data_IF_912634486032
#
_entry.id   IF_912634486032
#
_cell.length_a   1.000
_cell.length_b   1.000
_cell.length_c   1.000
_cell.angle_alpha   90.00
_cell.angle_beta   90.00
_cell.angle_gamma   90.00
#
_symmetry.space_group_name_H-M   'P 1'
#
loop_
_entity.id
_entity.type
_entity.pdbx_description
1 polymer ?
#
# COMPACT_ATOMS: atom_id res chain seq x y z
N UNK A 1 -24.80 -7.52 -3.86
CA UNK A 1 -23.86 -8.06 -3.33
C UNK A 1 -23.01 -7.50 -4.70
N UNK A 2 -21.66 -7.09 -4.68
CA UNK A 2 -20.78 -7.06 -5.22
C UNK A 2 -19.93 -8.15 -5.55
N UNK A 3 -20.16 -8.79 -6.81
CA UNK A 3 -19.30 -10.68 -7.18
C UNK A 3 -17.93 -9.73 -7.47
N UNK A 4 -16.92 -10.56 -7.22
CA UNK A 4 -15.46 -10.51 -6.90
C UNK A 4 -14.86 -11.91 -7.90
N UNK A 5 -14.24 -11.95 -8.52
CA UNK A 5 -13.11 -13.07 -9.34
C UNK A 5 -12.47 -13.68 -8.79
N UNK A 6 -12.49 -14.11 -7.86
CA UNK A 6 -11.48 -15.24 -6.90
C UNK A 6 -9.76 -15.40 -7.23
N UNK A 7 -9.38 -14.99 -8.70
CA UNK A 7 -8.38 -15.20 -9.07
C UNK A 7 -8.67 -14.78 -11.05
N UNK A 8 -7.93 -13.55 -11.46
CA UNK A 8 -7.75 -13.19 -12.75
C UNK A 8 -6.51 -12.85 -13.63
N UNK A 9 -6.47 -12.80 -14.61
CA UNK A 9 -4.99 -12.44 -15.47
C UNK A 9 -5.39 -11.06 -15.48
N UNK A 10 -3.82 -10.01 -15.54
CA UNK A 10 -3.59 -8.90 -15.57
C UNK A 10 -2.69 -8.62 -16.61
N UNK A 11 -2.48 -7.72 -17.22
CA UNK A 11 -0.83 -7.51 -18.27
C UNK A 11 -0.80 -5.90 -17.39
N UNK A 12 0.55 -6.34 -16.72
CA UNK A 12 0.80 -4.76 -15.66
C UNK A 12 2.20 -4.35 -16.44
N UNK A 13 2.67 -2.90 -16.26
CA UNK A 13 3.78 -2.45 -16.39
C UNK A 13 4.87 -2.14 -15.23
N UNK A 14 6.23 -3.07 -15.95
CA UNK A 14 6.84 -3.40 -14.49
C UNK A 14 8.43 -2.88 -15.26
N UNK A 15 9.27 -1.92 -15.02
CA UNK A 15 10.80 -1.77 -15.34
C UNK A 15 10.56 -1.42 -17.12
N UNK A 16 9.59 -0.82 -17.98
CA UNK A 16 9.30 -0.56 -18.69
C UNK A 16 8.64 -1.69 -19.49
N UNK A 17 8.66 -2.67 -18.76
CA UNK A 17 8.11 -4.45 -19.53
C UNK A 17 6.91 -4.64 -19.22
N UNK A 18 5.76 -5.19 -19.71
CA UNK A 18 4.60 -5.98 -19.59
C UNK A 18 4.70 -6.88 -19.19
N UNK A 19 4.32 -7.45 -18.04
CA UNK A 19 4.04 -8.85 -17.69
C UNK A 19 2.77 -9.25 -17.58
N UNK A 20 2.67 -10.36 -17.66
CA UNK A 20 1.05 -10.62 -17.51
C UNK A 20 1.34 -12.24 -16.50
N UNK A 21 0.45 -11.85 -15.70
CA UNK A 21 0.43 -12.72 -14.09
C UNK A 21 -0.86 -13.05 -13.77
N UNK A 22 -0.96 -13.54 -12.86
CA UNK A 22 -2.38 -14.04 -12.38
C UNK A 22 -2.02 -13.22 -10.79
N UNK A 23 -3.25 -12.72 -10.31
CA UNK A 23 -3.69 -11.91 -8.96
C UNK A 23 -5.00 -13.10 -8.28
N UNK A 24 -4.50 -12.93 -7.46
CA UNK A 24 -5.89 -13.64 -6.08
C UNK A 24 -6.68 -12.37 -4.98
N UNK A 25 -7.57 -12.52 -5.06
CA UNK A 25 -8.78 -12.04 -4.33
C UNK A 25 -8.38 -11.82 -2.78
N UNK A 26 -7.64 -11.18 -1.79
CA UNK A 26 -7.53 -11.42 -0.53
C UNK A 26 -9.28 -10.38 -0.24
N UNK A 27 -9.95 -11.08 1.05
CA UNK A 27 -11.10 -10.83 1.33
C UNK A 27 -10.60 -11.03 3.17
N UNK A 28 -10.13 -9.79 3.53
CA UNK A 28 -10.00 -9.88 4.94
C UNK A 28 -11.04 -9.05 5.76
N UNK A 29 -11.10 -9.57 6.95
CA UNK A 29 -12.18 -8.89 7.95
C UNK A 29 -12.01 -7.17 8.17
N UNK A 30 -11.08 -6.62 7.40
CA UNK A 30 -10.82 -5.26 7.36
C UNK A 30 -11.41 -4.51 6.80
N UNK A 31 -12.53 -4.82 6.27
CA UNK A 31 -13.56 -3.98 5.10
C UNK A 31 -12.77 -3.35 3.89
N UNK A 32 -12.13 -4.33 3.14
CA UNK A 32 -11.78 -3.97 2.32
C UNK A 32 -11.27 -5.40 1.21
N UNK A 33 -11.22 -5.35 0.22
CA UNK A 33 -10.64 -6.37 -0.84
C UNK A 33 -9.40 -5.96 -1.33
N UNK A 34 -8.40 -7.02 -1.70
CA UNK A 34 -7.14 -6.51 -2.77
C UNK A 34 -6.65 -7.48 -3.16
N UNK A 35 -6.70 -7.23 -4.38
CA UNK A 35 -5.81 -8.65 -5.34
C UNK A 35 -4.15 -9.03 -5.09
N UNK A 36 -3.86 -9.60 -5.06
CA UNK A 36 -1.99 -9.68 -5.44
C UNK A 36 -1.82 -10.73 -6.04
N UNK A 37 -0.65 -10.57 -6.20
CA UNK A 37 0.52 -11.44 -6.74
C UNK A 37 1.15 -11.91 -5.82
N UNK A 38 0.23 -13.42 -5.73
CA UNK A 38 0.78 -14.82 -4.79
C UNK A 38 1.78 -15.26 -5.22
N UNK A 39 2.46 -15.00 -6.29
CA UNK A 39 3.86 -15.53 -6.60
C UNK A 39 5.11 -15.29 -6.18
N UNK A 40 4.80 -13.55 -5.92
CA UNK A 40 5.58 -12.67 -5.05
C UNK A 40 5.60 -12.22 -3.93
N UNK A 41 4.45 -11.93 -3.77
CA UNK A 41 3.94 -11.66 -2.44
C UNK A 41 3.15 -12.57 -1.45
N UNK A 42 2.90 -12.08 -0.19
CA UNK A 42 1.73 -12.86 0.69
C UNK A 42 1.13 -11.62 1.62
N UNK A 43 0.00 -12.05 1.82
CA UNK A 43 -0.65 -11.05 2.96
C UNK A 43 -0.32 -11.67 4.54
N UNK A 44 0.20 -11.08 5.58
CA UNK A 44 0.23 -11.08 6.94
C UNK A 44 -0.62 -10.79 7.72
N UNK A 45 -1.70 -10.90 8.19
CA UNK A 45 -2.84 -10.57 9.51
C UNK A 45 -2.32 -10.26 10.34
N UNK A 46 -1.87 -8.79 11.25
CA UNK A 46 -1.41 -8.49 12.45
C UNK A 46 -2.78 -7.95 13.17
N UNK A 47 -2.32 -8.03 14.37
CA UNK A 47 -3.98 -7.70 15.45
C UNK A 47 -4.71 -6.42 14.60
N UNK A 48 -3.45 -5.24 14.38
CA UNK A 48 -3.99 -3.74 13.94
C UNK A 48 -3.66 -3.36 12.45
N UNK A 49 -3.06 -4.41 11.68
CA UNK A 49 -3.23 -4.04 10.21
C UNK A 49 -3.25 -5.16 9.71
N UNK A 50 -3.23 -4.94 8.29
CA UNK A 50 -2.68 -6.35 7.27
C UNK A 50 -1.59 -5.81 6.93
N UNK A 51 -0.57 -6.83 6.16
CA UNK A 51 0.67 -6.53 5.91
C UNK A 51 1.39 -6.98 4.44
N UNK A 52 1.43 -7.00 3.52
CA UNK A 52 1.52 -7.13 2.47
C UNK A 52 3.37 -7.60 2.04
N UNK A 53 3.85 -8.81 2.27
CA UNK A 53 5.33 -8.35 2.38
C UNK A 53 5.82 -9.69 0.92
N UNK A 54 7.03 -9.33 0.93
CA UNK A 54 7.77 -10.42 -0.57
C UNK A 54 7.29 -11.91 0.07
N UNK A 55 7.34 -12.67 -0.56
CA UNK A 55 7.05 -14.31 -0.23
C UNK A 55 8.75 -14.53 0.23
N UNK A 56 9.50 -14.47 -0.74
CA UNK A 56 11.37 -14.44 -0.62
C UNK A 56 11.57 -13.44 0.42
N UNK A 57 11.40 -13.43 1.85
CA UNK A 57 12.25 -12.46 2.21
C UNK A 57 13.72 -11.99 1.46
N UNK A 58 14.15 -10.60 1.62
CA UNK A 58 14.86 -9.75 0.70
C UNK A 58 15.96 -9.99 1.99
N UNK A 59 17.59 -10.18 1.15
CA UNK A 59 18.88 -10.45 2.22
C UNK A 59 18.98 -9.32 3.21
N UNK A 60 19.55 -9.13 4.41
CA UNK A 60 19.51 -8.14 5.04
C UNK A 60 20.21 -6.81 4.86
N UNK A 61 21.24 -7.16 4.04
CA UNK A 61 21.48 -5.96 3.29
C UNK A 61 20.52 -4.60 2.66
N UNK A 62 19.09 -4.97 2.63
CA UNK A 62 18.25 -4.92 1.41
C UNK A 62 17.31 -4.06 2.20
N UNK A 63 17.05 -3.04 2.32
CA UNK A 63 15.65 -1.89 2.77
C UNK A 63 14.50 -2.81 3.25
N UNK A 64 13.65 -2.48 4.09
CA UNK A 64 12.69 -2.92 4.21
C UNK A 64 11.99 -2.97 2.88
N UNK A 65 11.15 -3.91 2.50
CA UNK A 65 10.04 -4.12 1.49
C UNK A 65 8.41 -4.18 1.88
N UNK A 66 7.48 -3.61 1.69
CA UNK A 66 6.34 -4.13 3.12
C UNK A 66 4.95 -3.09 2.27
N UNK A 67 3.99 -3.21 2.64
CA UNK A 67 2.66 -2.71 2.48
C UNK A 67 1.79 -2.83 3.00
N UNK A 68 1.33 -1.80 4.19
CA UNK A 68 0.83 -2.15 5.57
C UNK A 68 -0.24 -1.54 5.01
N UNK A 69 -1.51 -2.26 5.56
CA UNK A 69 -2.98 -1.61 5.68
C UNK A 69 -3.71 -1.43 6.97
N UNK A 70 -3.66 -0.24 7.17
CA UNK A 70 -4.32 -0.20 9.00
C UNK A 70 -5.69 0.57 8.67
N UNK A 71 -6.65 0.09 9.44
CA UNK A 71 -7.67 0.95 9.59
C UNK A 71 -8.18 1.55 10.77
N UNK A 72 -8.25 2.87 10.78
CA UNK A 72 -8.40 3.38 11.93
C UNK A 72 -9.75 3.90 12.42
N UNK A 73 -10.69 3.24 12.80
CA UNK A 73 -12.04 3.77 13.18
C UNK A 73 -11.95 4.52 14.02
N UNK A 74 -13.18 5.80 13.57
CA UNK A 74 -13.53 7.27 14.32
C UNK A 74 -12.31 7.98 14.19
N UNK A 75 -11.49 7.69 13.48
CA UNK A 75 -10.09 8.98 12.92
C UNK A 75 -10.50 9.33 11.80
N UNK A 76 -10.74 10.79 11.26
CA UNK A 76 -11.01 10.85 10.66
C UNK A 76 -9.72 11.38 9.43
N UNK A 77 -9.69 10.99 8.06
CA UNK A 77 -8.64 11.35 7.50
C UNK A 77 -7.76 12.36 7.43
N UNK A 78 -8.43 13.61 7.84
CA UNK A 78 -7.56 14.59 7.81
C UNK A 78 -7.02 14.65 9.23
N UNK A 79 -7.35 14.09 10.18
CA UNK A 79 -6.63 13.92 11.40
C UNK A 79 -5.61 12.95 11.24
N UNK A 80 -5.65 11.34 10.28
CA UNK A 80 -5.15 10.68 10.62
C UNK A 80 -3.06 11.56 9.20
N UNK A 81 -4.27 12.51 8.24
CA UNK A 81 -3.29 13.13 7.37
C UNK A 81 -2.18 13.69 8.65
N UNK A 82 -3.03 14.40 9.04
CA UNK A 82 -1.79 15.07 10.22
C UNK A 82 -0.76 14.43 11.17
N UNK A 83 -1.62 13.43 11.77
CA UNK A 83 -0.36 11.93 12.18
C UNK A 83 0.11 11.63 11.58
N UNK A 84 0.29 11.32 10.49
CA UNK A 84 0.76 10.90 9.13
C UNK A 84 2.52 11.51 9.27
N UNK A 85 1.71 12.92 8.61
CA UNK A 85 2.85 13.84 8.52
C UNK A 85 3.90 14.20 9.69
N UNK A 86 3.78 14.25 10.62
CA UNK A 86 4.49 14.25 12.31
C UNK A 86 5.04 13.01 12.13
N UNK A 87 5.00 12.13 12.56
CA UNK A 87 5.08 10.21 12.37
C UNK A 87 6.17 10.29 10.86
N UNK A 88 6.00 10.88 9.99
CA UNK A 88 7.59 10.64 9.10
C UNK A 88 7.87 12.01 9.04
N UNK A 89 7.96 12.61 9.64
CA UNK A 89 8.52 13.99 9.81
C UNK A 89 9.89 13.70 11.16
N UNK A 90 9.26 12.97 11.94
CA UNK A 90 10.41 12.66 13.04
C UNK A 90 11.43 11.52 12.69
N UNK A 91 10.97 10.77 11.31
CA UNK A 91 11.63 9.70 10.66
C UNK A 91 12.46 9.84 9.71
N UNK A 92 12.10 10.98 8.79
CA UNK A 92 12.97 11.30 7.27
C UNK A 92 13.62 12.60 7.37
N UNK A 93 14.27 12.86 6.78
CA UNK A 93 14.96 13.55 6.21
C UNK A 93 13.91 14.73 5.56
N UNK A 94 13.42 14.51 4.39
CA UNK A 94 12.31 14.49 3.31
C UNK A 94 11.07 13.84 3.57
N UNK A 95 10.07 15.16 3.95
CA UNK A 95 8.92 14.56 3.71
C UNK A 95 8.00 15.69 2.58
N UNK A 96 7.60 15.40 1.40
CA UNK A 96 6.69 16.24 0.71
C UNK A 96 5.04 16.51 1.64
N UNK A 97 4.74 17.78 0.70
CA UNK A 97 3.27 18.30 1.66
C UNK A 97 2.60 17.08 1.04
N UNK A 98 1.38 17.27 1.80
CA UNK A 98 0.34 15.91 1.14
C UNK A 98 -0.61 16.86 0.04
N UNK A 99 -0.51 15.62 -0.79
CA UNK A 99 -1.75 15.87 -2.14
C UNK A 99 -2.65 14.77 -2.42
N UNK A 100 -3.86 15.40 -2.77
CA UNK A 100 -4.66 14.83 -3.32
C UNK A 100 -4.23 13.93 -4.65
N UNK A 101 -4.77 12.70 -4.41
CA UNK A 101 -4.82 11.61 -5.97
C UNK A 101 -5.89 11.22 -6.27
N UNK A 102 -6.10 10.67 -7.23
CA UNK A 102 -7.08 10.17 -8.15
C UNK A 102 -6.61 8.42 -8.61
N UNK A 103 -5.01 8.00 -8.83
CA UNK A 103 -4.24 7.18 -9.02
C UNK A 103 -3.16 6.67 -7.93
N UNK A 104 -3.13 5.52 -7.44
CA UNK A 104 -3.70 4.77 -7.61
C UNK A 104 -5.46 4.10 -7.19
N UNK A 105 -5.75 4.93 -6.24
CA UNK A 105 -6.88 5.36 -5.91
C UNK A 105 -7.17 6.43 -5.25
N UNK A 106 -8.13 7.37 -4.95
CA UNK A 106 -8.78 8.51 -4.26
C UNK A 106 -8.62 8.30 -2.78
N UNK A 107 -7.53 8.99 -2.54
CA UNK A 107 -6.46 9.04 -1.34
C UNK A 107 -6.27 11.05 -1.42
N UNK A 108 -5.13 11.06 -0.40
CA UNK A 108 -4.65 11.67 0.02
C UNK A 108 -3.03 11.45 0.26
N UNK A 109 -2.07 11.26 -0.26
CA UNK A 109 -0.87 11.17 -0.31
C UNK A 109 0.16 11.76 0.25
N UNK A 110 0.91 11.16 1.08
CA UNK A 110 2.37 12.01 2.02
C UNK A 110 3.47 10.78 1.22
N UNK A 111 4.33 11.51 0.60
CA UNK A 111 5.73 11.07 0.39
C UNK A 111 6.97 11.05 0.82
N UNK A 112 7.59 10.32 1.71
CA UNK A 112 8.73 10.58 2.53
C UNK A 112 10.26 9.51 1.59
N UNK A 113 11.28 10.46 1.87
CA UNK A 113 12.00 9.53 1.41
C UNK A 113 13.52 10.18 2.06
N UNK A 114 14.03 9.07 2.48
CA UNK A 114 15.82 9.33 3.32
C UNK A 114 16.93 8.97 2.40
N UNK A 115 17.67 10.17 1.97
CA UNK A 115 18.54 10.37 1.01
C UNK A 115 18.36 10.14 -0.62
N UNK A 116 19.48 9.91 -1.41
CA UNK A 116 19.53 9.75 -2.83
C UNK A 116 20.15 8.15 -3.50
N UNK A 117 20.92 7.30 -2.34
CA UNK A 117 21.78 6.22 -2.72
C UNK A 117 20.16 4.90 -3.09
N UNK A 118 20.91 3.77 -3.42
CA UNK A 118 20.07 3.33 -4.16
C UNK A 118 19.40 2.18 -3.32
N UNK A 119 19.85 2.11 -2.51
CA UNK A 119 19.21 1.63 -1.20
C UNK A 119 18.61 3.05 0.00
N UNK A 120 18.39 3.75 -0.87
CA UNK A 120 17.85 5.08 0.13
C UNK A 120 16.47 5.00 0.24
N UNK A 121 15.39 4.81 2.07
CA UNK A 121 14.47 4.11 2.36
C UNK A 121 13.25 5.14 1.30
N UNK A 122 12.21 4.54 0.85
CA UNK A 122 10.93 5.27 0.54
C UNK A 122 9.96 5.14 0.76
N UNK A 123 9.29 5.90 1.39
CA UNK A 123 7.85 5.76 2.16
C UNK A 123 6.58 6.60 1.54
N UNK A 124 5.78 5.95 0.85
CA UNK A 124 4.45 6.43 0.42
C UNK A 124 3.37 5.97 1.45
N UNK A 125 2.77 7.20 2.06
CA UNK A 125 1.04 6.97 2.44
C UNK A 125 0.10 6.91 2.08
N UNK A 126 -0.69 6.29 1.97
CA UNK A 126 -2.37 6.83 1.72
C UNK A 126 -3.18 6.82 1.97
N UNK A 127 -3.77 8.13 2.63
CA UNK A 127 -5.23 8.29 3.54
C UNK A 127 -6.29 8.84 2.77
N UNK A 128 -7.47 7.54 3.06
CA UNK A 128 -8.80 7.68 2.35
C UNK A 128 -9.48 7.22 3.83
N UNK A 129 -10.85 7.79 3.20
CA UNK A 129 -11.64 7.64 4.35
C UNK A 129 -12.14 5.83 4.27
N UNK A 130 -12.79 5.66 5.22
CA UNK A 130 -13.54 4.18 5.01
C UNK A 130 -14.55 4.07 4.94
N UNK A 131 -15.35 5.26 4.30
CA UNK A 131 -16.74 5.42 4.44
C UNK A 131 -17.74 5.28 6.25
N UNK A 132 -17.21 4.94 7.04
CA UNK A 132 -17.78 4.83 8.27
C UNK A 132 -17.52 5.85 9.19
N UNK A 133 -17.06 6.67 8.96
CA UNK A 133 -16.69 7.88 9.85
C UNK A 133 -14.62 8.12 10.61
N UNK A 134 -14.62 6.72 10.02
CA UNK A 134 -12.71 6.23 10.21
C UNK A 134 -12.22 6.72 8.95
N UNK A 135 -10.76 6.25 8.66
CA UNK A 135 -9.55 6.20 7.74
C UNK A 135 -9.24 5.24 7.47
N UNK A 136 -8.45 4.81 6.45
CA UNK A 136 -7.38 3.72 6.06
C UNK A 136 -5.83 4.61 6.13
N UNK A 137 -5.62 4.17 6.26
CA UNK A 137 -3.66 4.40 6.32
C UNK A 137 -2.91 3.15 5.54
N UNK A 138 -2.53 3.50 3.97
CA UNK A 138 -1.92 2.34 3.42
C UNK A 138 -0.40 2.71 3.29
N UNK A 139 0.48 2.11 3.97
CA UNK A 139 1.64 2.21 4.33
C UNK A 139 2.68 1.51 3.07
N UNK A 140 3.53 1.93 1.84
CA UNK A 140 4.29 1.18 1.09
C UNK A 140 5.63 1.50 1.62
N UNK A 141 6.22 0.76 1.51
CA UNK A 141 7.84 1.24 2.46
C UNK A 141 8.47 -0.11 0.93
N UNK A 142 9.64 0.60 0.35
CA UNK A 142 10.71 0.07 -0.11
C UNK A 142 11.88 1.01 -0.63
N UNK A 143 13.07 0.58 -1.02
CA UNK A 143 14.05 1.80 -1.52
C UNK A 143 14.06 1.84 -3.32
N UNK A 144 15.02 3.02 -3.36
CA UNK A 144 15.04 3.95 -4.47
C UNK A 144 15.12 3.11 -5.74
N UNK A 145 16.30 2.31 -5.70
CA UNK A 145 16.09 1.14 -6.74
C UNK A 145 15.54 0.05 -6.85
N UNK A 146 14.57 -0.27 -6.33
CA UNK A 146 13.44 -0.89 -5.91
C UNK A 146 12.03 -0.14 -6.34
N UNK A 147 11.98 1.32 -6.95
CA UNK A 147 11.07 1.77 -7.22
C UNK A 147 10.27 1.19 -8.31
N UNK A 148 10.72 1.04 -9.60
CA UNK A 148 10.57 0.66 -10.64
C UNK A 148 9.85 -0.92 -10.59
N UNK A 149 10.29 -1.74 -9.43
CA UNK A 149 9.87 -3.00 -9.54
C UNK A 149 8.46 -3.50 -8.37
N UNK A 150 9.30 -2.96 -7.08
CA UNK A 150 8.09 -3.38 -5.69
C UNK A 150 7.38 -2.13 -5.67
N UNK A 151 7.97 -1.13 -5.75
CA UNK A 151 7.22 0.39 -6.10
C UNK A 151 5.34 0.38 -7.11
N UNK A 152 6.33 -0.26 -8.12
CA UNK A 152 4.97 0.00 -8.66
C UNK A 152 4.13 -1.50 -9.33
N UNK A 153 4.32 -2.98 -8.34
CA UNK A 153 3.54 -3.46 -7.98
C UNK A 153 3.31 -3.27 -7.08
N UNK A 154 3.04 -2.34 -5.67
CA UNK A 154 2.02 -1.95 -5.06
C UNK A 154 1.16 -0.84 -5.10
N UNK A 155 2.01 -0.15 -6.21
CA UNK A 155 1.06 0.94 -7.36
C UNK A 155 -0.10 0.00 -7.99
N UNK A 156 0.08 -1.33 -8.80
CA UNK A 156 -1.35 -1.55 -9.41
C UNK A 156 -1.96 -2.29 -7.99
N UNK A 157 -1.44 -2.87 -7.25
CA UNK A 157 -2.00 -3.91 -6.32
C UNK A 157 -3.38 -3.08 -5.25
N UNK A 158 -2.77 -1.26 -5.16
CA UNK A 158 -3.73 -0.45 -4.54
C UNK A 158 -4.40 -0.10 -5.68
N UNK A 159 -4.13 0.07 -7.43
CA UNK A 159 -5.37 0.10 -8.08
C UNK A 159 -6.69 -0.79 -8.05
N UNK A 160 -6.53 -1.96 -7.57
CA UNK A 160 -7.08 -3.05 -7.40
C UNK A 160 -8.08 -3.27 -5.69
N UNK A 161 -7.50 -2.09 -5.07
CA UNK A 161 -7.99 -1.72 -3.86
C UNK A 161 -9.51 -1.52 -3.64
N UNK A 162 -10.68 -2.07 -3.24
CA UNK A 162 -11.93 -1.68 -3.19
C UNK A 162 -12.23 -1.87 -1.48
N UNK A 163 -13.13 -0.73 -1.53
CA UNK A 163 -13.87 -1.03 -0.03
C UNK A 163 -14.97 -1.65 -0.22
N UNK A 164 -15.44 -2.42 1.17
CA UNK A 164 -16.34 -3.62 0.61
C UNK A 164 -16.99 -3.20 2.52
N UNK A 165 -18.49 -3.19 2.22
CA UNK A 165 -19.20 -3.38 3.71
C UNK A 165 -18.09 -4.20 4.22
N UNK A 166 -18.29 -4.12 5.48
CA UNK A 166 -18.22 -4.88 6.57
C UNK A 166 -19.13 -6.04 6.74
N UNK A 167 -18.72 -7.30 6.22
CA UNK A 167 -19.62 -8.22 6.65
C UNK A 167 -20.29 -8.49 8.34
N UNK A 168 -21.69 -8.45 8.74
CA UNK A 168 -22.35 -7.92 9.67
C UNK A 168 -22.49 -9.00 10.20
#
# INVERSE_FOLDING_TARGET
KQYFEPEKKVIEEYEGMPEEKDIVLQDTESGFVIYIDEERYKLVQEENQDVIVPKVPLEDRYPEVSMSIKQLKGILPEQAIAEQQQLLAEKYAKVEAPVKVTEPLEATLISAKDGQSWDSPVVKVYVLSNGHGGSFVITGKYFLEAAEGHGARFYYMLKQFTLVDQKQ
#
